data_IF_140284136889
#
_entry.id   IF_140284136889
#
_cell.length_a   1.000
_cell.length_b   1.000
_cell.length_c   1.000
_cell.angle_alpha   90.00
_cell.angle_beta   90.00
_cell.angle_gamma   90.00
#
_symmetry.space_group_name_H-M   'P 1'
#
loop_
_entity.id
_entity.type
_entity.pdbx_description
1 polymer ?
#
# COMPACT_ATOMS: atom_id res chain seq x y z
N UNK A 1 5.72 26.57 8.22
CA UNK A 1 5.47 24.96 7.50
C UNK A 1 6.31 23.83 7.60
N UNK A 2 5.98 22.84 8.37
CA UNK A 2 6.96 22.04 8.83
C UNK A 2 6.88 21.04 7.09
N UNK A 3 8.49 21.47 6.52
CA UNK A 3 9.04 20.63 5.76
C UNK A 3 8.98 19.21 6.37
N UNK A 4 8.88 18.31 5.64
CA UNK A 4 9.28 17.04 6.08
C UNK A 4 10.30 16.29 4.89
N UNK A 5 11.26 16.32 5.04
CA UNK A 5 12.37 15.12 4.76
C UNK A 5 12.34 14.23 5.01
N UNK A 6 12.16 12.86 4.83
CA UNK A 6 11.44 11.52 4.91
C UNK A 6 13.47 11.27 4.31
N UNK A 7 14.59 11.17 4.55
CA UNK A 7 15.58 10.61 4.99
C UNK A 7 15.58 9.17 5.45
N UNK A 8 15.87 7.74 5.09
CA UNK A 8 15.48 6.69 5.50
C UNK A 8 15.37 7.47 7.23
N UNK A 9 14.06 6.49 7.76
CA UNK A 9 13.90 6.33 9.54
C UNK A 9 12.60 6.19 9.40
N UNK A 10 11.70 5.89 8.43
CA UNK A 10 9.98 5.87 9.28
C UNK A 10 9.86 4.16 8.94
N UNK A 11 10.97 3.00 9.57
CA UNK A 11 10.96 1.84 8.96
C UNK A 11 10.54 0.89 9.79
N UNK A 12 9.64 0.12 9.57
CA UNK A 12 9.60 -1.32 9.77
C UNK A 12 8.43 -1.46 8.17
N UNK A 13 8.75 -1.89 7.65
CA UNK A 13 9.66 -3.63 7.06
C UNK A 13 10.02 -3.77 5.49
N UNK A 14 10.88 -4.02 5.51
CA UNK A 14 11.52 -5.15 4.15
C UNK A 14 11.29 -3.87 2.67
N UNK A 15 13.06 -3.15 2.35
CA UNK A 15 13.17 -3.59 1.07
C UNK A 15 14.62 -3.03 0.80
N UNK A 16 15.79 -3.16 0.09
CA UNK A 16 16.76 -3.01 -0.07
C UNK A 16 17.34 -1.56 -0.78
N UNK A 17 19.05 -1.35 -0.65
CA UNK A 17 18.89 0.11 -0.90
C UNK A 17 19.33 0.67 -2.15
N UNK A 18 18.24 1.61 -2.06
CA UNK A 18 18.13 2.09 -3.28
C UNK A 18 19.71 2.72 -3.91
N UNK A 19 19.80 3.51 -5.31
CA UNK A 19 20.92 4.04 -5.68
C UNK A 19 20.65 5.35 -5.72
N UNK A 20 21.99 6.16 -5.14
CA UNK A 20 22.09 7.66 -4.71
C UNK A 20 22.04 8.84 -6.13
N UNK A 21 21.96 8.42 -7.36
CA UNK A 21 21.53 9.18 -8.49
C UNK A 21 20.06 8.97 -8.46
N UNK A 22 19.04 7.70 -8.34
CA UNK A 22 17.76 7.75 -8.31
C UNK A 22 17.28 8.61 -7.23
N UNK A 23 17.74 8.87 -6.32
CA UNK A 23 17.53 9.46 -4.45
C UNK A 23 17.88 11.09 -5.04
N UNK A 24 18.57 11.26 -5.69
CA UNK A 24 18.89 12.80 -6.25
C UNK A 24 18.08 13.48 -6.97
N UNK A 25 17.38 12.75 -8.42
CA UNK A 25 16.34 13.09 -9.15
C UNK A 25 14.90 13.34 -8.52
N UNK A 26 14.69 12.14 -7.57
CA UNK A 26 13.04 12.01 -7.44
C UNK A 26 12.73 13.26 -5.95
N UNK A 27 12.54 14.61 -6.42
CA UNK A 27 11.61 15.32 -5.58
C UNK A 27 10.27 15.46 -5.79
N UNK A 28 9.82 14.25 -4.80
CA UNK A 28 8.58 14.39 -4.83
C UNK A 28 8.03 14.45 -3.68
N UNK A 29 7.66 15.71 -3.43
CA UNK A 29 7.18 16.83 -2.35
C UNK A 29 5.36 16.10 -1.44
N UNK A 30 5.36 16.24 -0.30
CA UNK A 30 4.16 15.81 -0.21
C UNK A 30 3.97 16.50 1.13
N UNK A 31 3.13 16.75 1.55
CA UNK A 31 2.14 17.01 2.58
C UNK A 31 1.88 15.55 3.54
N UNK A 32 2.27 15.94 5.14
CA UNK A 32 1.92 15.17 6.14
C UNK A 32 1.44 15.99 7.18
N UNK A 33 -0.12 15.23 7.39
CA UNK A 33 -0.98 15.71 8.48
C UNK A 33 -0.51 14.24 9.84
N UNK A 34 -0.24 14.60 10.69
CA UNK A 34 -0.43 13.61 12.10
C UNK A 34 -1.33 14.20 12.80
N UNK A 35 -2.52 13.31 13.44
CA UNK A 35 -3.14 13.33 14.31
C UNK A 35 -2.84 12.45 15.65
N UNK A 36 -3.92 12.22 16.72
CA UNK A 36 -3.42 11.63 17.63
C UNK A 36 -3.66 9.69 17.47
N UNK A 37 -4.34 9.84 16.72
CA UNK A 37 -4.70 8.38 16.15
C UNK A 37 -4.52 7.92 14.68
N UNK A 38 -3.64 9.10 14.04
CA UNK A 38 -3.64 8.66 12.31
C UNK A 38 -2.92 10.07 11.77
N UNK A 39 -2.13 9.08 10.60
CA UNK A 39 -1.40 10.34 9.51
C UNK A 39 -2.00 10.13 8.42
N UNK A 40 -2.41 11.03 7.85
CA UNK A 40 -2.61 11.30 6.27
C UNK A 40 -1.56 11.67 5.55
N UNK A 41 -1.32 11.15 4.30
CA UNK A 41 0.01 11.61 3.13
C UNK A 41 -0.49 12.16 2.01
N UNK A 42 -0.54 13.17 1.56
CA UNK A 42 -0.69 13.55 -0.14
C UNK A 42 -0.16 14.68 -0.67
N UNK A 43 -0.18 14.20 -1.74
CA UNK A 43 0.74 14.94 -2.79
C UNK A 43 0.87 16.64 -2.00
N UNK A 44 1.86 17.45 -2.56
CA UNK A 44 1.43 19.14 -2.28
C UNK A 44 0.60 19.86 -3.09
N UNK A 45 0.26 19.24 -4.25
CA UNK A 45 -0.55 20.01 -5.22
C UNK A 45 -1.83 19.18 -5.03
N UNK A 46 -1.70 18.31 -4.08
CA UNK A 46 -3.56 17.75 -3.65
C UNK A 46 -4.11 18.63 -2.56
N UNK A 47 -4.85 19.55 -3.27
CA UNK A 47 -5.97 20.01 -2.21
C UNK A 47 -7.11 18.93 -2.11
N UNK A 48 -7.58 19.40 -0.06
CA UNK A 48 -8.06 18.12 0.42
C UNK A 48 -9.45 17.78 0.02
N UNK A 49 -9.58 16.85 -1.29
CA UNK A 49 -10.63 16.71 -1.55
C UNK A 49 -11.37 16.14 -1.00
N UNK A 50 -12.44 17.13 -0.56
CA UNK A 50 -14.00 16.74 -0.08
C UNK A 50 -14.58 15.60 -1.40
N UNK A 51 -15.15 14.63 -0.68
CA UNK A 51 -16.29 13.87 -1.31
C UNK A 51 -15.29 12.91 -2.59
N UNK A 52 -13.90 12.55 -2.17
CA UNK A 52 -13.40 11.43 -3.66
C UNK A 52 -14.37 10.59 -4.23
N UNK A 53 -14.71 10.56 -4.88
CA UNK A 53 -15.40 9.37 -5.90
C UNK A 53 -14.09 8.58 -6.55
N UNK A 54 -13.90 7.63 -5.61
CA UNK A 54 -12.70 6.94 -6.06
C UNK A 54 -12.31 5.42 -5.47
N UNK A 55 -12.01 4.79 -6.20
CA UNK A 55 -11.59 3.38 -5.44
C UNK A 55 -10.73 3.67 -4.34
N UNK A 56 -10.58 2.47 -3.81
CA UNK A 56 -9.58 2.23 -2.19
C UNK A 56 -9.12 0.98 -2.48
N UNK A 57 -7.55 1.18 -1.97
CA UNK A 57 -6.37 0.01 -2.04
C UNK A 57 -5.07 -0.22 -0.55
N UNK A 58 -6.01 -0.85 -0.39
CA UNK A 58 -5.57 -1.54 1.14
C UNK A 58 -4.32 -2.44 1.13
N UNK A 59 -3.40 -1.50 1.46
CA UNK A 59 -1.43 -1.71 0.69
C UNK A 59 -0.79 -2.08 2.09
N UNK A 60 0.13 -3.57 2.59
CA UNK A 60 0.77 -3.60 3.35
C UNK A 60 2.42 -4.46 2.61
N UNK A 61 2.48 -3.73 1.63
CA UNK A 61 4.52 -3.59 0.77
C UNK A 61 4.73 -2.87 0.23
N UNK A 62 5.46 -3.08 -0.72
CA UNK A 62 5.58 -1.82 -1.16
C UNK A 62 4.97 -0.36 -1.34
N UNK A 63 4.03 -0.93 -1.55
CA UNK A 63 2.66 0.60 -1.90
C UNK A 63 2.41 1.12 -0.44
N UNK A 64 3.01 0.75 0.76
CA UNK A 64 3.00 1.38 1.81
C UNK A 64 4.16 3.01 2.02
N UNK A 65 5.00 2.84 0.68
CA UNK A 65 5.88 4.12 0.75
C UNK A 65 5.21 5.17 -0.28
N UNK A 66 5.19 6.02 0.07
CA UNK A 66 4.23 7.55 -1.15
C UNK A 66 5.58 7.68 -2.06
N UNK A 67 6.59 7.58 -1.99
CA UNK A 67 7.89 7.39 -2.74
C UNK A 67 7.52 6.64 -3.69
N UNK A 68 7.27 5.14 -3.11
CA UNK A 68 7.08 3.99 -4.20
C UNK A 68 5.37 4.74 -5.15
N UNK A 69 5.03 4.79 -4.37
CA UNK A 69 3.45 5.19 -4.71
C UNK A 69 3.29 5.77 -5.82
N UNK A 70 4.43 7.34 -5.57
CA UNK A 70 4.60 8.29 -6.41
C UNK A 70 5.38 7.81 -7.99
N UNK A 71 6.28 7.07 -8.19
CA UNK A 71 7.00 6.01 -9.10
C UNK A 71 5.97 5.62 -9.58
N UNK A 72 5.52 4.75 -9.14
CA UNK A 72 4.16 3.36 -9.54
C UNK A 72 2.59 4.44 -10.69
N UNK A 73 2.21 4.91 -9.42
CA UNK A 73 0.99 6.64 -10.13
C UNK A 73 1.68 7.72 -10.91
N UNK A 74 2.65 7.91 -10.82
CA UNK A 74 3.12 9.52 -11.27
C UNK A 74 2.48 10.42 -10.29
N UNK A 75 1.98 10.10 -8.98
CA UNK A 75 1.58 10.85 -8.00
C UNK A 75 1.16 10.45 -6.90
N UNK A 76 1.11 11.41 -5.37
CA UNK A 76 0.75 10.35 -4.29
C UNK A 76 -0.62 10.81 -3.85
N UNK A 77 -1.73 9.87 -4.44
CA UNK A 77 -2.85 9.94 -3.60
C UNK A 77 -2.85 10.14 -1.78
N UNK A 78 -3.87 10.32 -1.50
CA UNK A 78 -4.36 10.24 0.14
C UNK A 78 -4.23 8.80 0.40
N UNK A 79 -3.48 9.00 1.42
CA UNK A 79 -2.79 7.78 1.85
C UNK A 79 -3.03 8.00 3.41
N UNK A 80 -4.28 6.84 3.67
CA UNK A 80 -4.05 7.44 5.65
C UNK A 80 -3.14 5.67 6.53
N UNK A 81 -3.29 6.23 7.80
CA UNK A 81 -2.06 5.19 8.20
C UNK A 81 -3.01 5.48 9.79
N UNK A 82 -2.92 3.78 10.25
CA UNK A 82 -2.86 2.64 10.00
C UNK A 82 -3.97 2.36 9.27
N UNK A 83 -3.81 1.36 8.45
CA UNK A 83 -5.23 0.78 8.29
C UNK A 83 -4.86 -0.52 8.55
N UNK A 84 -5.88 -1.59 8.80
CA UNK A 84 -5.98 -2.89 9.43
C UNK A 84 -6.98 -3.96 8.63
N UNK A 85 -6.13 -4.95 8.53
CA UNK A 85 -6.88 -6.00 6.94
C UNK A 85 -7.47 -7.40 9.03
N UNK A 86 -8.31 -7.70 9.16
CA UNK A 86 -8.91 -8.76 9.97
C UNK A 86 -8.68 -9.98 9.06
N UNK A 87 -8.59 -11.25 9.93
CA UNK A 87 -8.62 -12.14 9.12
C UNK A 87 -7.47 -12.96 7.98
N UNK A 88 -6.51 -12.37 8.15
CA UNK A 88 -5.36 -12.35 6.95
C UNK A 88 -4.17 -12.71 7.93
N UNK A 89 -3.39 -12.85 7.85
CA UNK A 89 -2.15 -13.03 8.03
C UNK A 89 -0.74 -12.49 6.96
N UNK A 90 0.42 -12.04 7.24
CA UNK A 90 1.23 -11.79 6.34
C UNK A 90 2.18 -13.21 6.06
N UNK A 91 2.11 -13.56 4.92
CA UNK A 91 2.80 -14.71 4.44
C UNK A 91 4.03 -14.63 3.44
N UNK A 92 5.24 -15.01 3.89
CA UNK A 92 6.42 -14.58 3.21
C UNK A 92 6.35 -15.84 2.25
N UNK A 93 5.79 -16.58 1.91
CA UNK A 93 5.48 -17.16 0.68
C UNK A 93 6.42 -17.43 -0.78
N UNK A 94 6.87 -18.71 -0.36
CA UNK A 94 8.16 -18.22 -2.01
C UNK A 94 7.99 -18.64 -2.78
N UNK A 95 7.51 -17.69 -3.75
CA UNK A 95 7.77 -17.86 -4.88
C UNK A 95 9.05 -16.64 -5.58
N UNK A 96 10.29 -17.39 -5.12
CA UNK A 96 11.67 -17.27 -4.97
C UNK A 96 12.08 -16.15 -3.76
N UNK A 97 11.52 -16.23 -2.86
CA UNK A 97 11.41 -15.79 -1.40
C UNK A 97 11.37 -14.18 -1.41
N UNK A 98 10.69 -13.49 -2.31
CA UNK A 98 10.59 -11.86 -2.71
C UNK A 98 9.12 -11.30 -2.31
N UNK A 99 8.48 -11.89 -1.94
CA UNK A 99 7.17 -11.11 -2.44
C UNK A 99 6.66 -11.03 -1.07
N UNK A 100 6.18 -10.18 -0.19
CA UNK A 100 5.13 -10.54 0.93
C UNK A 100 3.64 -10.62 0.50
N UNK A 101 2.73 -11.28 0.67
CA UNK A 101 1.53 -11.73 0.43
C UNK A 101 0.72 -11.92 1.51
N UNK A 102 -0.57 -11.45 1.62
CA UNK A 102 -1.51 -11.89 2.73
C UNK A 102 -2.18 -13.71 2.38
N UNK A 103 -2.22 -14.20 3.43
CA UNK A 103 -3.22 -15.34 3.38
C UNK A 103 -4.42 -15.32 4.41
N UNK A 104 -5.65 -16.01 4.22
CA UNK A 104 -6.30 -16.17 5.14
C UNK A 104 -5.97 -16.82 6.64
N UNK A 105 -6.23 -16.63 7.24
CA UNK A 105 -6.08 -16.65 9.07
C UNK A 105 -7.08 -16.14 10.10
N UNK A 106 -7.90 -17.08 10.40
CA UNK A 106 -9.22 -16.56 11.53
C UNK A 106 -8.54 -15.49 12.66
N UNK A 107 -7.32 -15.31 13.24
CA UNK A 107 -7.07 -14.86 13.66
C UNK A 107 -5.81 -13.37 13.46
N UNK A 108 -6.02 -14.11 12.22
CA UNK A 108 -4.59 -13.12 11.82
C UNK A 108 -5.10 -11.48 11.65
N UNK A 109 -4.28 -10.34 11.71
CA UNK A 109 -4.35 -9.57 11.64
C UNK A 109 -3.42 -8.65 10.40
N UNK A 110 -3.10 -7.80 9.52
CA UNK A 110 -2.42 -7.37 8.83
C UNK A 110 -2.89 -6.01 9.20
N UNK A 111 -1.55 -5.25 9.39
CA UNK A 111 -1.36 -3.70 9.29
C UNK A 111 -1.11 -3.22 7.96
N UNK A 112 -1.04 -2.01 7.45
CA UNK A 112 -0.89 -1.71 5.96
C UNK A 112 -1.75 -0.25 6.34
N UNK A 113 -1.37 0.27 5.02
CA UNK A 113 -2.17 1.77 4.45
C UNK A 113 -2.98 1.89 3.61
N UNK A 114 -4.39 2.85 3.71
CA UNK A 114 -5.36 3.21 2.86
C UNK A 114 -4.90 3.91 1.70
N UNK A 115 -4.98 3.53 0.33
CA UNK A 115 -4.72 4.31 -0.61
C UNK A 115 -6.38 4.45 -1.34
N UNK A 116 -6.67 5.78 -1.10
CA UNK A 116 -8.16 6.95 -1.50
C UNK A 116 -7.54 7.52 -2.36
N UNK A 117 -9.24 7.51 -3.24
CA UNK A 117 -9.37 8.01 -4.18
C UNK A 117 -8.54 7.85 -5.69
N UNK A 118 -8.63 6.85 -5.72
CA UNK A 118 -7.69 5.97 -7.02
C UNK A 118 -9.24 5.98 -8.10
N UNK A 119 -8.59 6.80 -9.56
CA UNK A 119 -9.21 6.11 -10.61
C UNK A 119 -9.11 4.45 -10.86
N UNK A 120 -10.07 4.49 -11.80
CA UNK A 120 -10.23 3.09 -12.52
C UNK A 120 -8.75 2.69 -13.84
N UNK A 121 -7.93 4.10 -13.69
CA UNK A 121 -6.65 4.00 -15.03
C UNK A 121 -5.54 3.18 -13.74
N UNK A 122 -5.72 4.05 -12.49
CA UNK A 122 -4.63 4.08 -11.56
C UNK A 122 -4.84 2.66 -11.01
N UNK A 123 -6.48 2.00 -10.71
CA UNK A 123 -6.24 0.61 -10.59
C UNK A 123 -5.68 -0.64 -11.30
N UNK A 124 -5.71 -0.16 -12.82
CA UNK A 124 -5.29 -0.92 -13.48
C UNK A 124 -3.80 -0.63 -13.40
N UNK A 125 -3.43 0.49 -13.23
CA UNK A 125 -1.85 0.52 -12.43
C UNK A 125 -1.23 -0.29 -12.06
N UNK A 126 -1.79 -0.37 -10.82
CA UNK A 126 -1.72 -1.40 -9.50
C UNK A 126 -1.72 -2.78 -10.12
N UNK A 127 -2.94 -3.21 -10.47
CA UNK A 127 -3.42 -4.48 -11.07
C UNK A 127 -1.46 -4.85 -11.76
N UNK A 128 -1.10 -4.05 -12.76
CA UNK A 128 -0.49 -4.68 -13.25
C UNK A 128 0.99 -4.86 -12.52
N UNK A 129 1.09 -3.89 -11.17
CA UNK A 129 2.14 -3.45 -10.60
C UNK A 129 2.88 -4.70 -9.52
N UNK A 130 1.12 -5.26 -9.35
CA UNK A 130 0.73 -6.59 -8.20
C UNK A 130 0.73 -7.79 -9.08
N UNK A 131 1.20 -7.51 -10.22
CA UNK A 131 1.20 -8.91 -11.11
C UNK A 131 -0.24 -9.58 -11.35
N UNK A 132 -1.24 -8.48 -10.96
CA UNK A 132 -2.62 -9.64 -11.54
C UNK A 132 -3.23 -9.29 -12.88
N UNK A 133 -3.92 -10.48 -12.98
CA UNK A 133 -4.32 -11.61 -12.57
C UNK A 133 -3.09 -13.03 -12.70
N UNK A 134 -2.01 -12.54 -12.92
CA UNK A 134 -1.14 -13.95 -13.21
C UNK A 134 -0.71 -14.50 -11.63
N UNK A 135 -0.59 -13.52 -10.61
CA UNK A 135 0.51 -13.67 -9.29
C UNK A 135 -0.70 -13.48 -8.51
N UNK A 136 -1.92 -12.21 -8.29
CA UNK A 136 -2.33 -12.29 -7.35
C UNK A 136 -4.04 -11.93 -7.50
N UNK A 137 -5.10 -12.56 -6.81
CA UNK A 137 -6.28 -12.48 -6.87
C UNK A 137 -6.54 -10.73 -6.61
N UNK A 138 -7.59 -10.29 -7.04
CA UNK A 138 -7.89 -8.97 -6.30
C UNK A 138 -9.12 -9.29 -5.63
N UNK A 139 -9.80 -8.80 -4.18
CA UNK A 139 -10.94 -9.17 -3.51
C UNK A 139 -10.98 -7.73 -3.05
N UNK A 140 -12.23 -7.75 -2.73
CA UNK A 140 -12.98 -6.09 -1.92
C UNK A 140 -13.00 -6.86 -0.56
N UNK A 141 -12.61 -6.26 0.54
CA UNK A 141 -12.50 -6.73 1.66
C UNK A 141 -12.96 -5.37 2.52
N UNK A 142 -13.37 -5.58 3.72
CA UNK A 142 -13.00 -4.47 4.63
C UNK A 142 -12.10 -4.31 5.95
N UNK A 143 -11.50 -2.99 5.67
CA UNK A 143 -10.59 -2.48 6.67
C UNK A 143 -10.96 -1.57 7.57
N UNK A 144 -10.40 -2.01 8.73
CA UNK A 144 -10.24 -0.87 10.20
C UNK A 144 -9.97 0.05 9.49
N UNK A 145 -10.25 1.61 9.91
CA UNK A 145 -8.91 2.39 9.93
C UNK A 145 -9.77 3.45 10.90
N UNK A 146 -8.81 4.66 11.64
CA UNK A 146 -9.14 5.37 12.68
C UNK A 146 -10.43 6.69 12.04
N UNK A 147 -10.77 6.05 10.90
CA UNK A 147 -11.83 7.25 10.42
C UNK A 147 -13.14 6.46 10.14
N UNK A 148 -12.95 5.12 10.54
CA UNK A 148 -14.37 4.11 10.08
C UNK A 148 -13.88 2.86 9.31
N UNK A 149 -14.55 1.83 9.55
CA UNK A 149 -14.51 0.59 8.32
C UNK A 149 -14.40 0.85 6.85
N UNK A 150 -13.91 0.63 5.92
CA UNK A 150 -13.92 0.99 4.31
C UNK A 150 -14.03 -0.80 3.16
N UNK A 151 -15.36 -0.04 2.52
CA UNK A 151 -14.36 -1.80 1.94
C UNK A 151 -13.02 -1.00 0.62
N UNK A 152 -12.20 -1.80 0.53
CA UNK A 152 -11.01 -1.69 -0.61
C UNK A 152 -10.83 -3.10 -1.08
N UNK A 153 -10.11 -2.72 -2.08
CA UNK A 153 -9.09 -4.06 -2.97
C UNK A 153 -7.98 -4.18 -1.87
N UNK A 154 -7.73 -5.66 -2.28
CA UNK A 154 -6.84 -6.53 -1.20
C UNK A 154 -6.16 -7.51 -2.41
N UNK A 155 -4.92 -7.48 -2.89
CA UNK A 155 -4.20 -7.87 -3.61
C UNK A 155 -3.82 -9.34 -2.53
N UNK A 156 -4.17 -10.85 -3.18
CA UNK A 156 -3.77 -11.91 -2.22
C UNK A 156 -3.06 -12.93 -3.55
N UNK A 157 -2.04 -13.51 -2.60
CA UNK A 157 -1.53 -14.02 -3.46
C UNK A 157 -1.97 -15.58 -3.53
N UNK A 158 -2.14 -15.79 -5.23
CA UNK A 158 -2.67 -17.38 -5.67
C UNK A 158 -1.94 -18.66 -4.37
N UNK A 159 -2.35 -18.85 -3.67
CA UNK A 159 -1.81 -20.04 -2.72
C UNK A 159 -1.38 -20.87 -4.01
N UNK A 160 0.14 -21.05 -3.93
CA UNK A 160 0.64 -22.26 -5.15
C UNK A 160 0.20 -23.51 -4.09
N UNK A 161 -0.37 -24.01 -4.87
CA UNK A 161 -1.00 -25.45 -4.56
C UNK A 161 0.33 -26.17 -4.14
N UNK A 162 0.30 -26.68 -2.97
CA UNK A 162 1.55 -27.35 -2.27
C UNK A 162 1.85 -28.14 -3.22
N UNK A 163 2.79 -28.52 -4.10
CA UNK A 163 3.31 -29.95 -4.76
C UNK A 163 3.18 -30.92 -3.79
N UNK A 164 2.41 -31.68 -3.80
CA UNK A 164 2.08 -33.02 -3.33
C UNK A 164 3.69 -33.63 -3.52
N UNK A 165 4.67 -34.00 -2.31
CA UNK A 165 5.92 -34.76 -2.37
C UNK A 165 5.21 -36.29 -2.50
N UNK A 166 5.31 -36.74 -4.01
CA UNK A 166 5.28 -38.33 -4.06
C UNK A 166 6.52 -38.75 -4.13
#
# INVERSE_FOLDING_TARGET
>A
MPYVYLGKGGRWMFLPDRDEEEEREAVIGYRVEERDDHVLVCGLDDEPGEGLPGERVFVYGTLTDPVTVASVLGRVPKILYPAVLRGYRLALESVAGRYNTVVPEEDGVVKGALLLGLSGEELSVIDRYEGYPALYDRRVEVVETPLGDAEAYVYVARAVAERSKG
#
